data_IF_743972779713
#
_entry.id   IF_743972779713
#
_cell.length_a   1.000
_cell.length_b   1.000
_cell.length_c   1.000
_cell.angle_alpha   90.00
_cell.angle_beta   90.00
_cell.angle_gamma   90.00
#
_symmetry.space_group_name_H-M   'P 1'
#
loop_
_entity.id
_entity.type
_entity.pdbx_description
1 polymer ?
#
# COMPACT_ATOMS: atom_id res chain seq x y z
N UNK A 1 -27.16 7.58 -13.00
CA UNK A 1 -26.81 7.78 -11.85
C UNK A 1 -25.12 6.59 -11.93
N UNK A 2 -24.16 6.98 -11.63
CA UNK A 2 -23.23 6.00 -11.82
C UNK A 2 -22.98 4.73 -10.78
N UNK A 3 -23.04 4.00 -10.30
CA UNK A 3 -22.88 3.17 -8.50
C UNK A 3 -21.27 3.53 -8.34
N UNK A 4 -21.57 3.94 -7.36
CA UNK A 4 -20.53 3.90 -6.38
C UNK A 4 -19.12 3.14 -6.36
N UNK A 5 -18.23 3.74 -6.98
CA UNK A 5 -16.93 2.77 -6.85
C UNK A 5 -16.30 2.81 -5.39
N UNK A 6 -16.87 1.30 -5.24
CA UNK A 6 -15.59 1.13 -3.73
C UNK A 6 -14.67 1.85 -3.78
N UNK A 7 -14.84 3.12 -2.04
CA UNK A 7 -13.59 3.43 -1.89
C UNK A 7 -12.67 2.50 -1.56
N UNK A 8 -11.56 2.31 -2.63
CA UNK A 8 -10.55 1.75 -2.44
C UNK A 8 -9.16 2.07 -1.79
N UNK A 9 -9.09 1.51 -0.38
CA UNK A 9 -8.92 1.89 1.17
C UNK A 9 -9.14 1.22 2.05
N UNK A 10 -10.39 0.18 1.97
CA UNK A 10 -10.17 -0.45 3.67
C UNK A 10 -9.78 -1.74 3.55
N UNK A 11 -9.10 -1.81 5.33
CA UNK A 11 -8.20 -2.76 5.43
C UNK A 11 -8.06 -4.32 4.69
N UNK A 12 -9.69 -4.77 4.23
CA UNK A 12 -9.90 -5.98 3.82
C UNK A 12 -9.80 -5.75 2.19
N UNK A 13 -10.27 -4.69 1.15
CA UNK A 13 -10.10 -4.50 0.11
C UNK A 13 -7.97 -4.81 0.22
N UNK A 14 -7.48 -3.67 0.83
CA UNK A 14 -5.94 -3.78 0.92
C UNK A 14 -5.20 -5.51 1.09
N UNK A 15 -5.77 -6.00 1.62
CA UNK A 15 -5.39 -7.92 2.24
C UNK A 15 -6.16 -8.65 0.81
N UNK A 16 -6.95 -8.30 0.22
CA UNK A 16 -7.54 -8.80 -1.26
C UNK A 16 -6.39 -8.43 -2.42
N UNK A 17 -6.31 -7.21 -2.51
CA UNK A 17 -5.26 -6.76 -3.58
C UNK A 17 -3.71 -7.12 -3.17
N UNK A 18 -3.47 -7.31 -2.24
CA UNK A 18 -2.29 -7.86 -1.68
C UNK A 18 -2.30 -9.37 -2.23
N UNK A 19 -3.49 -9.99 -2.39
CA UNK A 19 -2.96 -11.61 -1.94
C UNK A 19 -3.83 -11.57 -3.62
N UNK A 20 -4.35 -11.11 -4.52
CA UNK A 20 -4.55 -10.89 -5.80
C UNK A 20 -3.00 -10.49 -6.23
N UNK A 21 -2.13 -9.82 -5.79
CA UNK A 21 -0.58 -9.32 -6.63
C UNK A 21 0.19 -10.69 -6.22
N UNK A 22 -0.31 -11.30 -5.35
CA UNK A 22 0.76 -12.47 -4.40
C UNK A 22 1.72 -12.16 -3.49
N UNK A 23 1.18 -11.16 -2.65
CA UNK A 23 1.67 -10.69 -1.45
C UNK A 23 0.75 -11.52 -0.31
N UNK A 24 1.33 -12.50 0.27
CA UNK A 24 0.50 -13.33 1.35
C UNK A 24 0.68 -12.41 2.61
N UNK A 25 -0.22 -11.53 3.34
CA UNK A 25 -0.13 -10.54 4.29
C UNK A 25 -1.65 -11.34 5.30
N UNK A 26 -1.66 -11.34 6.45
CA UNK A 26 -2.77 -11.63 7.26
C UNK A 26 -3.29 -10.14 7.91
N UNK A 27 -4.61 -9.88 8.65
CA UNK A 27 -5.16 -8.62 9.22
C UNK A 27 -3.77 -8.20 10.40
N UNK A 28 -3.35 -9.43 11.05
CA UNK A 28 -2.66 -9.25 12.49
C UNK A 28 -1.21 -8.77 11.99
N UNK A 29 -0.87 -8.63 10.86
CA UNK A 29 0.44 -8.02 10.08
C UNK A 29 -0.15 -6.96 9.67
N UNK A 30 -1.26 -6.56 8.67
CA UNK A 30 -1.22 -5.64 7.91
C UNK A 30 -1.69 -4.39 8.87
N UNK A 31 -2.58 -4.26 9.58
CA UNK A 31 -3.03 -3.38 10.55
C UNK A 31 -2.23 -2.81 11.82
N UNK A 32 -1.27 -3.74 12.36
CA UNK A 32 0.14 -2.79 12.82
C UNK A 32 0.94 -2.08 11.70
N UNK A 33 1.04 -2.67 10.76
CA UNK A 33 1.95 -1.99 9.55
C UNK A 33 1.29 -0.91 9.51
N UNK A 34 -0.05 -0.34 9.05
CA UNK A 34 -0.65 0.56 8.61
C UNK A 34 -1.04 1.80 9.79
N UNK A 35 -0.79 1.12 10.98
CA UNK A 35 -0.62 2.31 12.38
C UNK A 35 1.16 2.52 12.07
N UNK A 36 1.76 2.34 11.91
CA UNK A 36 3.20 2.21 12.05
C UNK A 36 3.25 3.27 11.00
N UNK A 37 2.90 3.15 9.67
CA UNK A 37 3.12 4.30 8.60
C UNK A 37 2.54 5.41 9.10
N UNK A 38 0.97 5.38 10.02
CA UNK A 38 0.52 6.61 10.11
C UNK A 38 1.51 7.37 11.01
N UNK A 39 1.89 6.55 12.21
CA UNK A 39 2.68 7.34 12.84
C UNK A 39 3.89 7.79 12.58
N UNK A 40 4.23 7.88 11.81
CA UNK A 40 5.69 7.68 10.89
C UNK A 40 5.62 9.02 10.03
N UNK A 41 4.22 9.34 10.00
CA UNK A 41 3.24 10.49 9.11
C UNK A 41 3.69 10.24 7.66
N UNK A 42 3.61 9.16 7.36
CA UNK A 42 3.68 8.71 5.82
C UNK A 42 2.10 8.43 5.31
N UNK A 43 1.53 7.81 6.63
CA UNK A 43 0.02 7.75 6.23
C UNK A 43 -0.72 8.73 7.24
N UNK A 44 -2.33 9.15 6.06
CA UNK A 44 -2.73 10.20 7.15
C UNK A 44 -4.57 8.99 6.80
N UNK A 45 -5.11 9.39 8.12
CA UNK A 45 -5.90 8.40 8.29
C UNK A 45 -7.61 9.63 8.59
N UNK A 46 -8.40 8.47 8.23
CA UNK A 46 -9.85 9.42 8.26
C UNK A 46 -10.85 8.21 8.81
N UNK A 47 -12.09 8.61 9.69
CA UNK A 47 -13.37 7.73 10.45
C UNK A 47 -14.30 7.97 9.10
N UNK A 48 -14.53 6.76 8.65
CA UNK A 48 -16.06 6.62 7.73
C UNK A 48 -17.04 6.11 8.73
N UNK A 49 -18.12 6.68 8.93
CA UNK A 49 -19.16 6.70 10.14
C UNK A 49 -20.40 6.51 9.28
N UNK A 50 -20.39 6.23 8.20
CA UNK A 50 -21.85 6.00 6.92
C UNK A 50 -22.09 4.65 7.74
N UNK A 51 -21.64 3.85 7.72
CA UNK A 51 -21.60 2.45 7.78
C UNK A 51 -21.94 2.44 9.81
N UNK A 52 -22.99 1.30 10.07
CA UNK A 52 -23.62 0.66 11.32
C UNK A 52 -21.97 0.48 12.12
N UNK A 53 -20.79 0.72 11.82
CA UNK A 53 -19.70 0.20 12.36
C UNK A 53 -18.38 1.37 11.84
N UNK A 54 -17.86 1.89 12.46
CA UNK A 54 -17.21 3.11 12.19
C UNK A 54 -16.08 2.11 11.69
N UNK A 55 -15.31 2.91 10.48
CA UNK A 55 -14.13 2.11 10.03
C UNK A 55 -12.93 3.32 10.25
N UNK A 56 -12.29 3.07 10.10
CA UNK A 56 -11.00 3.67 9.73
C UNK A 56 -10.57 3.06 8.14
N UNK A 57 -10.36 4.88 7.21
CA UNK A 57 -9.37 4.13 6.31
C UNK A 57 -8.17 5.21 6.02
N UNK A 58 -6.76 4.51 5.27
CA UNK A 58 -5.70 5.06 5.13
C UNK A 58 -5.72 5.59 3.78
N UNK A 59 -5.16 6.63 3.72
CA UNK A 59 -4.65 7.16 2.53
C UNK A 59 -3.15 7.66 2.64
N UNK A 60 -2.06 7.60 1.46
CA UNK A 60 -0.80 7.84 1.18
C UNK A 60 -0.84 9.35 1.93
N UNK A 61 0.29 10.23 2.40
CA UNK A 61 -0.08 11.21 2.80
C UNK A 61 1.36 11.92 1.39
N UNK A 62 1.36 13.21 1.72
CA UNK A 62 2.17 14.23 0.65
C UNK A 62 3.80 13.53 1.26
N UNK A 63 4.09 13.54 2.37
CA UNK A 63 5.60 12.67 2.75
C UNK A 63 5.37 11.34 2.54
N UNK A 64 4.67 10.73 2.89
CA UNK A 64 4.35 9.24 2.63
C UNK A 64 4.58 8.80 0.31
N UNK A 65 4.10 9.85 -0.20
CA UNK A 65 4.02 10.09 -1.91
C UNK A 65 5.27 10.17 -2.25
N UNK A 66 5.90 11.08 -1.18
CA UNK A 66 7.73 11.24 -1.45
C UNK A 66 8.40 10.04 -1.20
N UNK A 67 8.33 9.41 -0.51
CA UNK A 67 9.33 7.98 0.58
C UNK A 67 9.08 6.88 -0.86
N UNK A 68 7.56 7.05 -1.39
CA UNK A 68 7.09 5.70 -2.28
C UNK A 68 7.64 5.86 -3.20
N UNK A 69 7.54 7.01 -3.81
CA UNK A 69 8.28 7.76 -5.06
C UNK A 69 10.02 7.05 -5.56
N UNK A 70 10.45 7.48 -4.03
CA UNK A 70 11.88 6.96 -3.94
C UNK A 70 12.38 5.74 -4.08
N UNK A 71 11.75 4.86 -3.25
CA UNK A 71 11.36 3.58 -3.14
C UNK A 71 11.34 2.65 -4.32
N UNK A 72 10.18 3.47 -5.22
CA UNK A 72 9.83 2.83 -6.15
C UNK A 72 10.91 2.94 -7.23
N UNK A 73 12.11 4.10 -7.23
CA UNK A 73 12.97 4.18 -8.21
C UNK A 73 14.09 3.44 -7.84
N UNK A 74 14.26 3.43 -6.33
CA UNK A 74 15.48 2.55 -6.13
C UNK A 74 15.10 1.14 -6.35
N UNK A 75 14.33 -0.02 -6.37
CA UNK A 75 13.56 -1.02 -6.90
C UNK A 75 14.03 -0.90 -8.32
N UNK A 76 13.67 -0.38 -9.14
CA UNK A 76 13.85 -0.03 -10.30
C UNK A 76 15.03 -0.12 -10.92
N UNK A 77 16.08 0.54 -10.41
CA UNK A 77 17.66 0.70 -10.84
C UNK A 77 17.88 -0.60 -10.31
N UNK A 78 17.51 -0.90 -8.87
CA UNK A 78 18.25 -2.37 -8.55
C UNK A 78 17.59 -3.56 -9.10
N UNK A 79 16.72 -3.59 -9.73
CA UNK A 79 16.06 -4.87 -10.87
C UNK A 79 17.06 -4.63 -12.41
N UNK A 80 17.07 -3.52 -12.85
CA UNK A 80 17.80 -3.01 -14.16
C UNK A 80 19.06 -3.43 -13.58
N UNK A 81 19.59 -3.31 -12.80
CA UNK A 81 21.68 -3.95 -12.21
C UNK A 81 21.92 -5.59 -12.04
N UNK A 82 20.61 -6.09 -11.06
CA UNK A 82 20.58 -7.17 -11.63
C UNK A 82 20.30 -8.03 -13.17
N UNK A 83 19.40 -7.30 -13.67
CA UNK A 83 18.73 -7.62 -15.01
C UNK A 83 20.10 -7.50 -16.13
N UNK A 84 21.14 -6.41 -15.79
CA UNK A 84 22.44 -6.75 -16.59
C UNK A 84 23.65 -7.63 -16.26
N UNK A 85 22.93 -7.85 -15.11
CA UNK A 85 24.36 -9.05 -14.09
C UNK A 85 24.08 -10.51 -15.12
N UNK A 86 22.81 -10.59 -14.99
CA UNK A 86 22.19 -11.81 -15.15
C UNK A 86 22.07 -12.10 -16.89
N UNK A 87 22.06 -10.93 -17.47
CA UNK A 87 22.00 -11.32 -19.00
C UNK A 87 23.61 -11.15 -20.10
N UNK A 88 25.04 -11.29 -18.91
CA UNK A 88 26.26 -11.46 -19.31
C UNK A 88 26.43 -12.61 -19.07
N UNK A 89 25.90 -13.80 -18.74
CA UNK A 89 26.14 -15.02 -18.93
C UNK A 89 25.86 -15.98 -20.22
N UNK A 90 26.19 -15.65 -21.19
CA UNK A 90 25.57 -16.20 -22.64
C UNK A 90 26.38 -15.86 -23.32
#
# INVERSE_FOLDING_TARGET
MRPDRPRRGYGYALLESLGDAGVAVDSNTLYPLLRRLEKQGLLISEWNTEESRPRKFYRVSPEGARVRTGLLREWQDLGASISRLTKGDR
#
